data_IF_540756490171
#
_entry.id   IF_540756490171
#
_cell.length_a   1.000
_cell.length_b   1.000
_cell.length_c   1.000
_cell.angle_alpha   90.00
_cell.angle_beta   90.00
_cell.angle_gamma   90.00
#
_symmetry.space_group_name_H-M   'P 1'
#
loop_
_entity.id
_entity.type
_entity.pdbx_description
1 polymer ?
#
# COMPACT_ATOMS: atom_id res chain seq x y z
N UNK A 1 18.81 25.52 -15.59
CA UNK A 1 17.83 26.78 -14.56
C UNK A 1 18.07 26.71 -13.62
N UNK A 2 17.74 25.29 -12.75
CA UNK A 2 17.84 25.02 -11.00
C UNK A 2 19.22 25.84 -11.02
N UNK A 3 20.51 25.56 -11.05
CA UNK A 3 21.51 26.31 -10.58
C UNK A 3 21.54 27.65 -10.85
N UNK A 4 21.08 27.89 -11.62
CA UNK A 4 21.05 29.85 -12.08
C UNK A 4 20.19 30.31 -11.36
N UNK A 5 18.97 29.68 -10.66
CA UNK A 5 18.41 30.35 -9.76
C UNK A 5 18.37 29.93 -8.77
N UNK A 6 19.29 28.88 -8.24
CA UNK A 6 20.03 28.64 -6.88
C UNK A 6 20.75 29.91 -6.66
N UNK A 7 22.09 30.77 -8.23
CA UNK A 7 23.03 31.03 -7.77
C UNK A 7 22.33 33.11 -7.95
N UNK A 8 21.09 32.99 -8.28
CA UNK A 8 20.62 33.86 -8.23
C UNK A 8 19.71 34.58 -6.81
N UNK A 9 19.32 33.31 -6.28
CA UNK A 9 18.70 32.96 -5.02
C UNK A 9 19.62 33.72 -3.80
N UNK A 10 20.23 33.22 -3.57
CA UNK A 10 21.30 33.68 -2.36
C UNK A 10 21.43 35.27 -2.43
N UNK A 11 21.58 35.59 -3.49
CA UNK A 11 21.43 37.07 -3.34
C UNK A 11 19.79 38.18 -3.62
N UNK A 12 18.75 37.58 -4.17
CA UNK A 12 17.67 38.17 -3.63
C UNK A 12 16.70 37.69 -2.76
N UNK A 13 16.97 37.01 -1.63
CA UNK A 13 16.96 36.43 -0.56
C UNK A 13 16.45 37.43 0.70
N UNK A 14 17.56 38.31 0.17
CA UNK A 14 16.98 39.44 1.13
C UNK A 14 15.78 40.30 1.26
N UNK A 15 14.98 39.84 0.27
CA UNK A 15 13.90 40.72 -0.11
C UNK A 15 12.60 39.97 -0.84
N UNK A 16 12.69 38.56 -0.08
CA UNK A 16 12.04 37.85 -0.85
C UNK A 16 10.57 38.26 -1.46
N UNK A 17 10.08 39.90 -1.20
CA UNK A 17 8.97 39.95 -1.26
C UNK A 17 8.93 40.94 -2.93
N UNK A 18 9.68 41.02 -3.34
CA UNK A 18 10.37 41.99 -4.60
C UNK A 18 9.86 40.42 -5.79
N UNK A 19 9.79 39.09 -5.32
CA UNK A 19 9.80 37.87 -6.65
C UNK A 19 7.92 37.53 -6.52
N UNK A 20 7.36 37.60 -7.83
CA UNK A 20 6.09 36.86 -8.12
C UNK A 20 5.32 35.99 -6.85
N UNK A 21 4.53 35.80 -6.53
CA UNK A 21 3.91 34.43 -5.82
C UNK A 21 4.43 33.31 -6.31
N UNK A 22 4.28 33.31 -7.59
CA UNK A 22 4.43 31.77 -8.21
C UNK A 22 5.77 31.25 -7.92
N UNK A 23 6.84 32.87 -8.30
CA UNK A 23 8.55 32.14 -8.21
C UNK A 23 8.57 31.92 -6.35
N UNK A 24 8.18 33.01 -5.85
CA UNK A 24 8.16 32.43 -4.33
C UNK A 24 7.76 30.69 -4.04
N UNK A 25 6.80 30.53 -4.59
CA UNK A 25 6.10 28.74 -4.27
C UNK A 25 7.23 27.79 -4.81
N UNK A 26 7.71 28.44 -6.23
CA UNK A 26 8.70 27.15 -7.06
C UNK A 26 9.94 27.06 -5.61
N UNK A 27 10.50 28.40 -5.12
CA UNK A 27 11.33 28.49 -4.13
C UNK A 27 11.54 27.54 -3.19
N UNK A 28 9.69 27.74 -2.64
CA UNK A 28 9.42 27.05 -1.07
C UNK A 28 9.66 25.08 -1.08
N UNK A 29 9.03 25.28 -2.15
CA UNK A 29 9.02 23.74 -2.60
C UNK A 29 10.41 22.86 -2.58
N UNK A 30 11.44 24.02 -3.41
CA UNK A 30 12.79 23.54 -3.45
C UNK A 30 13.17 23.42 -2.29
N UNK A 31 13.13 24.58 -1.60
CA UNK A 31 14.06 24.82 -0.30
C UNK A 31 13.22 23.52 1.00
N UNK A 32 11.87 23.31 0.37
CA UNK A 32 10.99 22.85 1.31
C UNK A 32 11.42 21.09 1.80
N UNK A 33 12.00 20.76 -0.31
CA UNK A 33 12.49 19.07 -0.16
C UNK A 33 14.18 19.10 0.61
N UNK A 34 14.60 19.88 0.84
CA UNK A 34 16.14 20.10 1.37
C UNK A 34 15.99 20.33 3.02
N UNK A 35 14.80 20.76 3.53
CA UNK A 35 15.01 20.69 4.95
C UNK A 35 14.95 22.46 5.51
N UNK A 36 14.94 22.96 4.55
CA UNK A 36 16.16 24.63 4.79
C UNK A 36 14.49 25.65 5.00
N UNK A 37 14.61 26.08 6.81
CA UNK A 37 13.22 27.06 6.56
C UNK A 37 13.45 28.35 6.11
N UNK A 38 13.57 28.77 4.92
CA UNK A 38 13.46 29.31 3.86
C UNK A 38 12.31 29.35 3.28
N UNK A 39 11.94 27.94 3.31
CA UNK A 39 10.26 27.54 2.69
C UNK A 39 8.93 28.02 3.49
N UNK A 40 9.34 28.13 4.69
CA UNK A 40 8.41 28.64 5.50
C UNK A 40 7.99 30.32 5.14
N UNK A 41 9.47 31.31 5.07
CA UNK A 41 9.31 32.62 4.56
C UNK A 41 8.80 32.43 3.96
N UNK A 42 9.13 31.80 2.65
CA UNK A 42 8.40 32.39 1.36
C UNK A 42 6.96 31.87 1.57
N UNK A 43 6.48 31.16 1.84
CA UNK A 43 5.13 30.69 2.06
C UNK A 43 4.55 31.21 2.86
N UNK A 44 4.84 32.34 3.77
CA UNK A 44 4.42 33.10 5.16
C UNK A 44 4.01 34.60 3.91
N UNK A 45 5.37 35.25 3.03
CA UNK A 45 5.72 36.12 2.33
C UNK A 45 4.01 36.12 1.37
N UNK A 46 3.71 34.76 0.25
CA UNK A 46 2.47 34.85 -0.01
C UNK A 46 1.21 35.45 0.62
N UNK A 47 0.95 34.42 1.71
CA UNK A 47 -0.01 34.45 2.92
C UNK A 47 -0.20 35.53 3.28
N UNK A 48 0.74 36.97 3.64
CA UNK A 48 0.67 38.06 3.81
C UNK A 48 0.15 38.92 2.79
N UNK A 49 0.93 38.55 1.62
CA UNK A 49 0.66 39.75 0.24
C UNK A 49 -0.84 39.02 0.31
N UNK A 50 -1.64 37.93 0.69
CA UNK A 50 -2.97 37.41 -0.10
C UNK A 50 -4.29 37.67 1.02
N UNK A 51 -3.80 38.10 1.74
CA UNK A 51 -4.57 38.88 3.28
C UNK A 51 -6.11 38.60 2.80
N UNK A 52 -6.67 38.47 1.63
CA UNK A 52 -7.83 38.86 1.74
C UNK A 52 -7.64 38.40 -0.40
N UNK A 53 -7.49 37.02 -0.01
CA UNK A 53 -7.53 36.86 -1.83
C UNK A 53 -8.61 36.99 -2.31
N UNK A 54 -8.78 38.04 -3.55
CA UNK A 54 -9.36 37.85 -4.89
C UNK A 54 -9.52 36.60 -5.28
N UNK A 55 -11.01 36.38 -5.71
CA UNK A 55 -11.50 35.22 -6.48
C UNK A 55 -10.43 34.71 -7.84
N UNK A 56 -10.14 33.47 -7.02
CA UNK A 56 -9.29 32.87 -8.56
C UNK A 56 -7.25 33.28 -7.52
N UNK A 57 -7.10 33.54 -6.41
CA UNK A 57 -5.70 33.69 -5.77
C UNK A 57 -5.74 32.27 -5.08
N UNK A 58 -7.17 31.73 -4.64
CA UNK A 58 -7.25 30.64 -3.54
C UNK A 58 -6.13 29.52 -3.92
N UNK A 59 -5.45 28.72 -5.00
CA UNK A 59 -4.49 28.10 -5.29
C UNK A 59 -3.46 28.21 -4.76
N UNK A 60 -2.78 29.80 -5.07
CA UNK A 60 -1.54 30.44 -4.11
C UNK A 60 -1.40 29.92 -3.13
N UNK A 61 -2.48 30.51 -2.15
CA UNK A 61 -3.23 30.35 -0.70
C UNK A 61 -2.48 28.84 -0.29
N UNK A 62 -3.62 27.92 -0.99
CA UNK A 62 -3.78 26.81 -0.53
C UNK A 62 -2.48 26.09 -0.70
N UNK A 63 -1.68 25.99 -1.54
CA UNK A 63 -0.35 25.74 -2.40
C UNK A 63 0.99 26.39 -1.34
N UNK A 64 0.89 27.89 -1.02
CA UNK A 64 1.43 27.95 0.54
C UNK A 64 1.22 27.36 1.61
N UNK A 65 0.10 27.04 2.00
CA UNK A 65 -0.47 26.03 3.24
C UNK A 65 0.16 25.12 3.08
N UNK A 66 0.27 24.26 1.63
CA UNK A 66 0.65 22.82 1.62
C UNK A 66 1.99 22.98 1.98
N UNK A 67 2.99 23.89 1.40
CA UNK A 67 4.02 23.44 1.45
C UNK A 67 4.92 23.76 2.76
N UNK A 68 4.14 24.60 3.76
CA UNK A 68 4.75 25.02 5.13
C UNK A 68 4.34 23.48 6.11
N UNK A 69 2.71 23.41 5.67
CA UNK A 69 2.44 21.56 6.23
C UNK A 69 3.19 20.73 6.17
N UNK A 70 3.37 20.67 4.74
CA UNK A 70 4.40 19.05 4.36
C UNK A 70 5.70 19.57 5.18
N UNK A 71 6.54 20.66 4.76
CA UNK A 71 7.78 21.04 6.16
C UNK A 71 7.68 20.67 7.52
N UNK A 72 6.60 21.30 8.06
CA UNK A 72 6.79 20.73 9.75
C UNK A 72 6.53 19.16 9.46
N UNK A 73 5.24 18.91 8.67
CA UNK A 73 5.44 17.17 8.96
C UNK A 73 7.10 16.38 8.54
N UNK A 74 7.78 16.92 7.90
CA UNK A 74 9.00 16.42 7.25
C UNK A 74 9.92 16.73 8.25
N UNK A 75 9.70 17.38 9.36
CA UNK A 75 10.36 17.77 10.55
C UNK A 75 9.83 17.08 11.49
N UNK A 76 8.77 16.16 11.28
CA UNK A 76 8.18 15.28 12.63
C UNK A 76 7.37 16.34 13.19
N UNK A 77 7.25 17.51 12.81
CA UNK A 77 6.19 18.45 13.57
C UNK A 77 4.35 18.21 13.18
N UNK A 78 4.40 16.58 13.15
CA UNK A 78 3.19 16.64 12.27
C UNK A 78 1.55 17.39 13.22
N UNK A 79 1.67 17.92 14.41
CA UNK A 79 0.83 18.44 14.78
C UNK A 79 0.66 19.82 13.85
N UNK A 80 1.55 20.97 14.05
CA UNK A 80 2.20 22.20 13.51
C UNK A 80 1.46 21.98 11.87
N UNK A 81 1.77 20.62 11.15
CA UNK A 81 1.04 20.58 9.56
C UNK A 81 -0.20 20.31 9.55
N UNK A 82 -0.60 19.79 10.62
CA UNK A 82 -2.22 19.61 10.73
C UNK A 82 -2.83 20.51 10.59
N UNK A 83 -2.33 21.75 11.78
CA UNK A 83 -2.69 23.08 12.21
C UNK A 83 -2.73 23.46 11.15
N UNK A 84 -1.87 23.99 9.94
CA UNK A 84 -1.34 24.45 8.96
C UNK A 84 -2.40 24.10 7.96
N UNK A 85 -2.96 22.71 7.65
CA UNK A 85 -3.83 22.70 6.96
C UNK A 85 -5.32 23.43 7.16
N UNK A 86 -5.40 23.15 8.97
CA UNK A 86 -6.83 23.50 9.41
C UNK A 86 -7.08 25.09 8.67
N UNK A 87 -6.18 25.83 8.49
CA UNK A 87 -6.30 26.78 8.12
C UNK A 87 -6.94 27.51 6.56
N UNK A 88 -7.22 26.37 5.72
CA UNK A 88 -7.76 26.15 4.89
C UNK A 88 -8.81 26.74 4.56
N UNK A 89 -9.58 26.49 5.31
CA UNK A 89 -11.10 26.80 5.34
C UNK A 89 -11.75 28.07 5.95
N UNK A 90 -10.58 28.80 6.70
CA UNK A 90 -10.37 30.15 7.30
C UNK A 90 -9.88 31.17 6.09
N UNK A 91 -9.05 31.06 5.35
CA UNK A 91 -8.27 31.32 4.05
C UNK A 91 -9.15 31.17 2.67
N UNK A 92 -10.07 30.17 2.67
CA UNK A 92 -10.55 29.73 1.54
C UNK A 92 -11.49 28.95 1.79
N UNK A 93 -12.80 29.84 2.25
CA UNK A 93 -14.21 29.59 2.89
C UNK A 93 -15.02 28.80 2.40
N UNK A 94 -14.93 29.29 0.56
CA UNK A 94 -15.66 28.22 -0.49
C UNK A 94 -15.56 26.49 -0.42
N UNK A 95 -16.47 26.00 0.45
CA UNK A 95 -16.53 24.70 0.29
C UNK A 95 -16.09 23.78 -1.03
N UNK A 96 -15.46 23.03 -1.24
CA UNK A 96 -14.48 22.26 -2.15
C UNK A 96 -13.57 21.38 -1.97
N UNK A 97 -13.00 21.15 -2.86
CA UNK A 97 -11.66 20.02 -3.13
C UNK A 97 -10.72 20.26 -2.04
N UNK A 98 -10.38 21.69 -2.14
CA UNK A 98 -9.40 22.24 -1.33
C UNK A 98 -9.32 22.38 0.72
N UNK A 99 -10.66 22.20 0.69
CA UNK A 99 -11.00 21.84 2.10
C UNK A 99 -10.74 20.11 2.58
N UNK A 100 -11.46 19.30 1.41
CA UNK A 100 -11.61 17.68 1.35
C UNK A 100 -10.58 17.47 1.73
N UNK A 101 -9.05 18.04 0.70
CA UNK A 101 -7.65 17.55 1.11
C UNK A 101 -7.02 18.27 2.26
N UNK A 102 -7.47 18.98 2.67
CA UNK A 102 -6.73 19.78 3.72
C UNK A 102 -6.81 19.31 5.10
N UNK A 103 -8.60 18.68 5.16
CA UNK A 103 -9.11 17.80 6.24
C UNK A 103 -8.24 16.51 6.31
N UNK A 104 -8.33 16.06 5.25
CA UNK A 104 -7.86 14.51 4.61
C UNK A 104 -6.21 14.61 5.41
N UNK A 105 -5.72 15.60 5.30
CA UNK A 105 -4.08 15.73 5.53
C UNK A 105 -3.79 16.13 6.88
N UNK A 106 -5.00 16.74 7.13
CA UNK A 106 -4.82 17.29 8.68
C UNK A 106 -5.31 15.68 9.48
N UNK A 107 -5.85 15.40 9.02
CA UNK A 107 -6.27 14.06 9.71
C UNK A 107 -4.80 12.51 9.84
N UNK A 108 -4.65 12.73 8.78
CA UNK A 108 -2.85 11.97 8.39
C UNK A 108 -2.16 12.47 9.35
N UNK A 109 -1.37 14.10 9.55
CA UNK A 109 -0.89 14.41 10.45
C UNK A 109 -1.45 14.48 11.77
N UNK A 110 -2.60 14.62 12.34
CA UNK A 110 -3.18 14.00 13.73
C UNK A 110 -2.46 12.57 13.96
N UNK A 111 -3.05 11.63 13.17
CA UNK A 111 -2.60 10.27 13.46
C UNK A 111 -1.32 9.61 13.30
N UNK A 112 -0.74 10.61 12.34
CA UNK A 112 1.00 10.41 13.12
C UNK A 112 1.69 10.87 13.92
N UNK A 113 1.63 12.21 14.38
CA UNK A 113 1.17 12.60 16.05
C UNK A 113 0.78 12.04 17.47
N UNK A 114 -0.18 10.51 17.03
CA UNK A 114 -0.60 9.95 17.89
C UNK A 114 -2.06 10.61 18.35
N UNK A 115 -2.61 11.67 17.89
CA UNK A 115 -4.03 12.23 17.89
C UNK A 115 -5.00 11.62 17.62
N UNK A 116 -5.47 10.21 17.24
CA UNK A 116 -6.03 9.31 16.63
C UNK A 116 -7.59 10.10 17.14
N UNK A 117 -8.30 10.48 17.83
CA UNK A 117 -9.52 10.93 18.07
C UNK A 117 -9.63 12.24 17.02
N UNK A 118 -8.75 12.86 17.43
CA UNK A 118 -8.45 14.23 16.30
C UNK A 118 -8.67 13.87 15.10
N UNK A 119 -7.89 13.22 14.51
CA UNK A 119 -7.70 12.45 12.99
C UNK A 119 -9.00 12.07 12.71
N UNK A 120 -10.24 11.19 13.43
CA UNK A 120 -11.05 10.05 13.69
C UNK A 120 -12.21 11.25 13.35
N UNK A 121 -12.41 12.22 13.35
CA UNK A 121 -13.36 13.94 14.25
C UNK A 121 -13.17 13.87 12.09
N UNK A 122 -11.57 14.50 11.74
CA UNK A 122 -11.53 15.60 10.64
C UNK A 122 -11.79 14.31 9.88
N UNK A 123 -11.40 12.86 9.44
CA UNK A 123 -11.77 12.42 8.30
C UNK A 123 -13.48 11.84 8.54
N UNK A 124 -14.06 12.39 9.08
CA UNK A 124 -15.70 11.75 9.39
C UNK A 124 -16.28 13.60 9.00
N UNK A 125 -15.63 14.45 8.61
CA UNK A 125 -15.71 15.35 7.51
C UNK A 125 -15.76 15.97 6.18
N UNK A 126 -14.37 15.12 6.06
CA UNK A 126 -14.13 15.16 4.62
C UNK A 126 -15.33 14.67 3.59
N UNK A 127 -16.24 13.63 3.33
CA UNK A 127 -17.42 13.44 3.07
C UNK A 127 -18.37 14.98 2.38
N UNK A 128 -18.13 15.80 3.72
CA UNK A 128 -19.22 16.82 4.01
C UNK A 128 -18.78 18.13 2.73
N UNK A 129 -18.09 17.94 2.36
CA UNK A 129 -17.28 18.28 1.01
C UNK A 129 -17.73 18.12 -0.36
N UNK A 130 -17.94 16.81 -0.56
CA UNK A 130 -18.80 16.41 -2.25
C UNK A 130 -17.85 15.89 -2.80
N UNK A 131 -16.54 15.99 -2.35
CA UNK A 131 -15.10 15.46 -3.37
C UNK A 131 -15.45 13.83 -3.18
N UNK A 132 -15.40 12.80 -3.59
CA UNK A 132 -15.77 11.57 -4.08
C UNK A 132 -14.16 10.75 -3.28
N UNK A 133 -13.55 11.15 -4.41
CA UNK A 133 -11.83 11.22 -4.18
C UNK A 133 -11.50 10.83 -3.05
N UNK A 134 -11.17 12.57 -2.03
CA UNK A 134 -10.58 12.33 -1.07
C UNK A 134 -11.95 12.07 -0.10
N UNK A 135 -13.10 11.91 -0.36
CA UNK A 135 -14.03 10.81 0.87
C UNK A 135 -13.63 9.68 1.10
N UNK A 136 -12.84 8.96 -0.23
CA UNK A 136 -12.67 7.57 -0.60
C UNK A 136 -11.73 7.36 -0.01
N UNK A 137 -10.77 7.92 -0.09
CA UNK A 137 -9.45 7.95 0.21
C UNK A 137 -9.32 8.24 2.25
N UNK A 138 -9.91 8.88 3.10
CA UNK A 138 -10.49 9.35 3.83
C UNK A 138 -10.96 8.06 5.10
N UNK A 139 -12.20 7.28 4.27
CA UNK A 139 -12.48 6.09 4.61
C UNK A 139 -11.12 4.91 4.18
N UNK A 140 -10.54 5.09 3.57
CA UNK A 140 -9.65 3.70 3.49
C UNK A 140 -8.79 4.01 4.42
N UNK A 141 -8.31 5.35 4.83
CA UNK A 141 -6.92 5.69 5.69
C UNK A 141 -7.21 5.47 6.97
N UNK A 142 -9.23 5.06 7.28
CA UNK A 142 -9.65 4.53 8.45
C UNK A 142 -9.89 3.27 8.66
N UNK A 143 -9.87 2.55 7.34
CA UNK A 143 -10.02 0.95 7.35
C UNK A 143 -8.42 0.45 6.92
N UNK A 144 -7.39 1.31 6.83
CA UNK A 144 -6.05 0.28 7.38
C UNK A 144 -5.80 -0.33 8.22
N UNK A 145 -6.18 0.59 9.16
CA UNK A 145 -6.12 0.02 10.36
C UNK A 145 -6.53 -1.31 10.58
N UNK A 146 -7.86 -1.47 10.47
CA UNK A 146 -8.28 -2.16 10.95
C UNK A 146 -8.13 -3.55 9.67
N UNK A 147 -7.85 -3.43 8.44
CA UNK A 147 -7.07 -4.52 7.44
C UNK A 147 -5.59 -5.01 8.15
N UNK A 148 -4.87 -4.00 8.54
CA UNK A 148 -4.01 -4.60 9.49
C UNK A 148 -4.46 -5.81 10.60
N UNK A 149 -4.84 -4.91 11.44
CA UNK A 149 -5.46 -6.14 12.73
C UNK A 149 -6.04 -7.12 12.01
N UNK A 150 -6.84 -7.42 11.03
CA UNK A 150 -7.50 -8.71 10.59
C UNK A 150 -8.70 -8.51 10.54
N UNK A 151 -9.43 -6.79 11.19
CA UNK A 151 -10.89 -6.55 11.23
C UNK A 151 -11.42 -6.61 9.93
N UNK A 152 -11.49 -7.44 9.28
CA UNK A 152 -11.80 -7.36 7.44
C UNK A 152 -13.29 -6.55 7.53
N UNK A 153 -14.02 -7.10 7.99
CA UNK A 153 -15.77 -7.06 8.39
C UNK A 153 -16.10 -5.82 8.46
N UNK A 154 -15.05 -4.99 10.11
CA UNK A 154 -15.44 -3.30 9.92
C UNK A 154 -14.86 -2.76 9.31
N UNK A 155 -13.87 -3.01 8.28
CA UNK A 155 -13.26 -2.03 7.33
C UNK A 155 -14.31 -2.35 6.05
N UNK A 156 -14.90 -3.65 5.52
CA UNK A 156 -15.63 -3.67 4.71
C UNK A 156 -16.71 -2.48 4.89
N UNK A 157 -16.95 -2.83 6.29
CA UNK A 157 -18.56 -2.01 6.59
C UNK A 157 -18.36 -0.45 5.99
N UNK A 158 -16.88 -0.20 6.34
CA UNK A 158 -16.55 2.03 6.06
C UNK A 158 -16.18 1.41 4.84
N UNK A 159 -15.75 0.99 3.77
CA UNK A 159 -15.44 1.29 2.67
C UNK A 159 -16.62 0.83 1.47
N UNK A 160 -17.64 -0.03 1.65
CA UNK A 160 -19.27 0.08 1.25
C UNK A 160 -19.83 0.90 1.41
N UNK A 161 -19.95 2.37 2.89
CA UNK A 161 -20.62 3.20 2.61
C UNK A 161 -20.84 4.15 1.23
N UNK A 162 -21.93 4.25 0.89
CA UNK A 162 -22.41 5.31 -0.16
C UNK A 162 -21.30 6.22 -0.17
N UNK A 163 -21.37 6.12 -1.36
CA UNK A 163 -20.80 7.83 -1.60
C UNK A 163 -22.20 9.03 -2.60
N UNK A 164 -22.08 9.60 -2.19
CA UNK A 164 -23.38 10.65 -3.25
C UNK A 164 -22.87 10.69 -4.53
N UNK A 165 -23.87 11.11 -5.01
CA UNK A 165 -24.05 10.65 -6.46
C UNK A 165 -24.09 11.79 -7.45
N UNK A 166 -22.64 12.00 -7.68
CA UNK A 166 -22.51 13.93 -7.82
C UNK A 166 -21.63 12.90 -9.12
N UNK A 167 -21.68 13.60 -10.37
CA UNK A 167 -19.94 13.46 -11.13
C UNK A 167 -18.38 13.92 -10.80
N UNK A 168 -18.33 14.52 -9.60
CA UNK A 168 -17.49 14.32 -9.11
C UNK A 168 -16.84 13.41 -8.12
N UNK A 169 -18.08 12.59 -8.20
CA UNK A 169 -17.48 10.94 -7.45
C UNK A 169 -17.06 9.29 -8.24
N UNK A 170 -16.84 9.84 -9.21
CA UNK A 170 -16.85 8.78 -10.29
C UNK A 170 -15.39 8.40 -9.74
N UNK A 171 -14.62 9.35 -9.85
CA UNK A 171 -13.15 8.70 -9.23
C UNK A 171 -12.93 7.80 -7.29
N UNK A 172 -14.07 8.12 -6.81
CA UNK A 172 -14.57 7.79 -5.41
C UNK A 172 -14.87 6.56 -5.75
N UNK A 173 -15.80 6.21 -6.89
CA UNK A 173 -16.48 4.80 -6.67
C UNK A 173 -16.00 4.10 -7.53
N UNK A 174 -14.73 4.31 -8.49
CA UNK A 174 -14.29 3.64 -9.07
C UNK A 174 -12.81 3.57 -8.12
N UNK A 175 -12.20 4.05 -7.33
CA UNK A 175 -11.44 3.69 -6.07
C UNK A 175 -12.11 3.08 -5.21
N UNK A 176 -13.35 2.83 -4.98
CA UNK A 176 -14.20 2.27 -3.88
C UNK A 176 -14.02 1.01 -4.81
N UNK A 177 -14.53 0.83 -5.70
CA UNK A 177 -14.35 -0.95 -6.33
C UNK A 177 -12.98 -1.38 -6.23
N UNK A 178 -11.58 -0.82 -6.41
CA UNK A 178 -10.58 -1.48 -6.22
C UNK A 178 -10.04 -2.18 -5.05
N UNK A 179 -10.38 -1.44 -3.91
CA UNK A 179 -10.30 -1.21 -2.20
C UNK A 179 -11.43 -2.49 -2.55
N UNK A 180 -12.55 -2.42 -2.56
CA UNK A 180 -13.59 -3.77 -1.92
C UNK A 180 -12.68 -4.89 -3.11
N UNK A 181 -12.73 -4.73 -4.09
CA UNK A 181 -12.12 -5.91 -4.95
C UNK A 181 -10.87 -6.63 -4.52
N UNK A 182 -9.71 -6.06 -3.60
CA UNK A 182 -8.56 -5.98 -2.93
C UNK A 182 -8.98 -6.53 -1.71
N UNK A 183 -10.18 -6.04 -0.65
CA UNK A 183 -10.93 -6.21 0.39
C UNK A 183 -11.07 -7.93 -0.17
N UNK A 184 -11.78 -8.45 -0.42
CA UNK A 184 -12.59 -9.25 -0.96
C UNK A 184 -11.44 -10.64 -1.35
N UNK A 185 -10.56 -10.41 -1.69
CA UNK A 185 -9.82 -11.43 -2.50
C UNK A 185 -8.92 -11.39 -1.08
N UNK A 186 -8.69 -10.36 -0.15
CA UNK A 186 -7.76 -10.94 1.23
C UNK A 186 -8.62 -12.05 1.71
N UNK A 187 -10.24 -11.73 1.87
CA UNK A 187 -11.01 -12.20 2.68
C UNK A 187 -11.55 -14.11 1.73
N UNK A 188 -10.85 -13.81 1.17
CA UNK A 188 -11.00 -15.50 -0.10
C UNK A 188 -12.30 -15.17 -0.62
N UNK A 189 -13.03 -14.26 -0.84
CA UNK A 189 -14.30 -14.20 -1.43
C UNK A 189 -14.01 -13.76 -2.79
N UNK A 190 -14.00 -15.13 -3.78
CA UNK A 190 -13.53 -14.83 -5.23
C UNK A 190 -14.65 -14.11 -6.18
N UNK A 191 -15.80 -14.68 -5.77
CA UNK A 191 -16.74 -13.68 -6.60
C UNK A 191 -16.91 -12.65 -6.71
N UNK A 192 -16.67 -12.13 -5.73
CA UNK A 192 -17.14 -10.63 -4.90
C UNK A 192 -15.22 -9.94 -5.75
N UNK A 193 -14.84 -9.98 -5.53
CA UNK A 193 -13.16 -9.56 -5.79
C UNK A 193 -13.34 -9.36 -7.34
N UNK A 194 -13.35 -10.70 -8.09
CA UNK A 194 -13.76 -10.67 -9.58
C UNK A 194 -14.49 -9.56 -9.81
N UNK A 195 -15.84 -9.47 -9.64
CA UNK A 195 -17.00 -8.74 -9.72
C UNK A 195 -16.97 -6.93 -9.68
N UNK A 196 -15.94 -6.96 -8.31
CA UNK A 196 -15.33 -5.55 -8.17
C UNK A 196 -14.46 -5.22 -8.71
N UNK A 197 -13.48 -6.19 -9.12
CA UNK A 197 -12.38 -5.87 -10.40
C UNK A 197 -12.75 -6.06 -11.83
N UNK A 198 -13.61 -6.25 -12.37
CA UNK A 198 -14.43 -6.09 -13.81
C UNK A 198 -15.31 -4.67 -13.62
N UNK A 199 -15.57 -4.29 -12.21
CA UNK A 199 -16.68 -2.95 -12.40
C UNK A 199 -15.16 -1.58 -12.43
N UNK A 200 -14.43 -2.14 -11.76
CA UNK A 200 -12.97 -1.14 -12.13
C UNK A 200 -12.35 -0.95 -12.81
N UNK A 201 -12.27 -2.25 -13.45
CA UNK A 201 -11.43 -2.44 -14.84
C UNK A 201 -12.60 -1.32 -16.13
N UNK A 202 -13.45 -1.69 -16.07
CA UNK A 202 -14.61 -1.30 -17.17
C UNK A 202 -14.63 -0.01 -16.95
N UNK A 203 -14.61 0.72 -15.86
CA UNK A 203 -14.78 1.97 -15.37
C UNK A 203 -13.49 2.29 -15.89
N UNK A 204 -12.07 2.31 -16.21
CA UNK A 204 -10.73 3.00 -16.27
C UNK A 204 -11.06 2.76 -18.28
N UNK A 205 -11.46 1.66 -18.56
CA UNK A 205 -11.39 1.57 -20.25
C UNK A 205 -12.30 2.67 -20.97
N UNK A 206 -13.37 2.42 -20.04
CA UNK A 206 -14.90 3.45 -20.74
C UNK A 206 -14.53 4.68 -20.33
N UNK A 207 -13.81 5.33 -19.50
CA UNK A 207 -13.12 6.57 -19.12
C UNK A 207 -11.95 7.23 -18.85
N UNK A 208 -11.52 8.18 -20.07
CA UNK A 208 -10.18 8.24 -20.69
C UNK A 208 -9.67 9.53 -19.04
N UNK A 209 -10.60 9.81 -18.52
CA UNK A 209 -10.76 11.05 -17.95
C UNK A 209 -10.10 10.89 -16.45
N UNK A 210 -10.51 9.35 -15.91
CA UNK A 210 -10.32 9.04 -14.69
C UNK A 210 -8.55 9.27 -14.49
N UNK A 211 -8.53 9.94 -13.44
CA UNK A 211 -7.15 10.36 -12.96
C UNK A 211 -5.45 9.07 -12.86
N UNK A 212 -4.70 9.30 -13.15
CA UNK A 212 -3.14 8.65 -13.06
C UNK A 212 -3.20 7.68 -11.38
N UNK A 213 -4.26 8.87 -10.46
CA UNK A 213 -4.59 8.17 -8.95
C UNK A 213 -4.67 7.01 -9.04
N UNK A 214 -6.37 6.95 -9.29
CA UNK A 214 -6.76 5.89 -9.43
C UNK A 214 -6.19 4.43 -10.48
N UNK A 215 -5.46 5.27 -11.48
CA UNK A 215 -5.44 3.89 -12.17
C UNK A 215 -4.34 3.00 -11.73
N UNK A 216 -3.49 3.91 -10.77
CA UNK A 216 -2.47 3.08 -9.85
C UNK A 216 -2.62 2.08 -9.32
N UNK A 217 -3.77 1.43 -9.08
CA UNK A 217 -4.45 0.40 -8.77
C UNK A 217 -4.42 -0.83 -9.72
N UNK A 218 -4.72 -0.23 -11.04
CA UNK A 218 -4.80 -1.60 -12.23
C UNK A 218 -3.67 -2.54 -12.33
N UNK A 219 -2.51 -2.34 -11.83
CA UNK A 219 -1.49 -3.55 -12.14
C UNK A 219 -1.70 -4.74 -10.92
N UNK A 220 -2.12 -4.04 -9.18
CA UNK A 220 -2.44 -5.00 -8.60
C UNK A 220 -3.58 -5.55 -8.85
N UNK A 221 -4.76 -4.99 -9.21
CA UNK A 221 -6.41 -5.80 -9.53
C UNK A 221 -5.98 -6.74 -10.61
N UNK A 222 -5.13 -6.90 -12.00
CA UNK A 222 -5.06 -7.42 -12.76
C UNK A 222 -3.97 -8.57 -12.03
N UNK A 223 -3.16 -8.27 -11.35
CA UNK A 223 -2.28 -9.60 -10.40
C UNK A 223 -3.35 -10.43 -9.83
N UNK A 224 -4.17 -9.68 -8.98
CA UNK A 224 -5.05 -10.40 -8.01
C UNK A 224 -5.83 -11.28 -8.98
N UNK A 225 -6.61 -10.94 -9.92
CA UNK A 225 -7.74 -11.73 -10.95
C UNK A 225 -6.72 -13.02 -11.26
N UNK A 226 -5.30 -12.66 -11.81
CA UNK A 226 -4.42 -14.08 -12.35
C UNK A 226 -4.19 -14.64 -11.17
N UNK A 227 -4.11 -14.44 -10.23
CA UNK A 227 -3.58 -15.35 -8.44
C UNK A 227 -5.03 -16.11 -8.12
N UNK A 228 -6.35 -15.46 -8.44
CA UNK A 228 -7.91 -15.79 -8.26
C UNK A 228 -7.95 -17.17 -8.77
N UNK A 229 -7.67 -17.23 -10.11
CA UNK A 229 -7.68 -18.47 -11.10
C UNK A 229 -6.70 -19.61 -10.34
N UNK A 230 -5.33 -19.20 -10.03
CA UNK A 230 -4.80 -20.15 -9.18
C UNK A 230 -5.25 -20.59 -7.80
N UNK A 231 -5.52 -20.10 -7.12
CA UNK A 231 -6.24 -20.20 -6.00
C UNK A 231 -7.00 -21.46 -6.13
N UNK A 232 -8.08 -20.91 -7.30
CA UNK A 232 -9.48 -21.15 -7.05
C UNK A 232 -8.85 -23.23 -7.71
N UNK A 233 -7.64 -23.21 -8.48
CA UNK A 233 -7.92 -24.52 -8.67
C UNK A 233 -6.20 -24.86 -7.77
N UNK A 234 -5.73 -25.00 -6.83
CA UNK A 234 -4.72 -24.98 -5.68
C UNK A 234 -4.56 -24.02 -4.66
N UNK A 235 -5.61 -23.66 -3.54
CA UNK A 235 -5.01 -22.90 -2.06
C UNK A 235 -3.92 -22.46 -1.92
N UNK A 236 -2.79 -23.40 -2.12
CA UNK A 236 -1.53 -23.77 -1.30
C UNK A 236 -0.56 -24.50 -2.56
N UNK A 237 0.30 -23.40 -2.69
CA UNK A 237 1.04 -23.61 -3.93
C UNK A 237 2.72 -24.01 -3.55
N UNK A 238 3.23 -24.50 -4.07
CA UNK A 238 4.69 -24.78 -4.24
C UNK A 238 5.87 -24.12 -5.02
N UNK A 239 6.92 -23.19 -5.14
CA UNK A 239 8.04 -23.68 -5.71
C UNK A 239 9.09 -23.78 -5.47
N UNK A 240 9.99 -24.77 -5.84
CA UNK A 240 9.57 -25.68 -6.87
C UNK A 240 8.57 -26.90 -6.96
N UNK A 241 7.73 -27.57 -7.84
CA UNK A 241 6.54 -28.30 -7.82
C UNK A 241 6.74 -29.64 -7.17
N UNK A 242 8.10 -30.23 -8.06
CA UNK A 242 8.80 -31.07 -7.55
C UNK A 242 10.60 -30.93 -6.98
N UNK A 243 10.38 -31.14 -5.56
CA UNK A 243 11.69 -31.70 -5.07
C UNK A 243 12.70 -32.46 -5.71
N UNK A 244 13.98 -32.21 -6.26
CA UNK A 244 14.96 -33.23 -7.01
C UNK A 244 15.49 -33.04 -6.15
N UNK A 245 16.29 -33.66 -5.19
CA UNK A 245 17.67 -34.39 -4.65
C UNK A 245 18.87 -35.06 -5.29
N UNK A 246 19.85 -34.15 -5.67
CA UNK A 246 20.80 -34.57 -6.38
C UNK A 246 22.17 -34.65 -5.26
N UNK A 247 22.49 -35.61 -4.74
CA UNK A 247 23.61 -35.64 -3.68
C UNK A 247 24.86 -35.65 -4.19
N UNK A 248 25.21 -35.14 -4.57
CA UNK A 248 26.92 -34.39 -5.74
C UNK A 248 28.05 -34.49 -4.59
N UNK A 249 27.68 -34.30 -3.71
CA UNK A 249 29.18 -33.87 -2.49
C UNK A 249 28.94 -34.83 -1.91
N UNK A 250 30.85 -35.27 -1.88
CA UNK A 250 31.40 -36.10 -0.95
C UNK A 250 30.99 -35.87 0.45
N UNK A 251 30.67 -34.95 0.96
CA UNK A 251 30.39 -34.37 2.24
C UNK A 251 28.73 -34.60 3.05
N UNK A 252 29.51 -35.97 3.92
CA UNK A 252 28.31 -36.07 4.81
C UNK A 252 27.56 -35.44 5.78
N UNK A 253 27.16 -34.07 4.48
CA UNK A 253 26.54 -32.95 6.01
C UNK A 253 25.20 -32.45 5.18
N UNK A 254 23.56 -33.35 4.80
CA UNK A 254 22.85 -32.57 4.29
C UNK A 254 22.77 -31.20 4.76
N UNK A 255 23.03 -30.25 3.65
CA UNK A 255 22.01 -29.24 3.94
C UNK A 255 20.74 -28.25 3.67
N UNK A 256 19.88 -27.98 4.46
CA UNK A 256 18.61 -27.94 4.36
C UNK A 256 17.85 -27.51 2.93
N UNK A 257 17.51 -28.13 2.64
CA UNK A 257 16.92 -27.55 1.34
C UNK A 257 15.49 -26.60 1.19
N UNK A 258 15.15 -25.36 1.11
CA UNK A 258 14.39 -24.35 1.08
C UNK A 258 13.44 -24.45 -0.06
N UNK A 259 11.85 -24.55 0.07
CA UNK A 259 10.84 -24.75 -1.01
C UNK A 259 10.12 -23.36 -0.91
N UNK A 260 9.51 -22.54 -1.70
CA UNK A 260 8.34 -21.85 -1.36
C UNK A 260 7.39 -22.05 -1.46
N UNK A 261 6.33 -21.88 -0.15
CA UNK A 261 5.29 -22.38 -0.20
C UNK A 261 4.48 -21.24 -0.25
N UNK A 262 2.91 -21.12 -0.91
CA UNK A 262 2.45 -19.79 -1.16
C UNK A 262 0.95 -20.09 -1.17
N UNK A 263 0.62 -18.99 0.13
CA UNK A 263 -1.06 -19.15 0.41
C UNK A 263 -2.00 -17.79 0.09
N UNK A 264 -2.99 -17.80 -0.34
CA UNK A 264 -3.74 -16.28 -1.00
C UNK A 264 -3.45 -15.31 0.57
N UNK A 265 -3.87 -15.98 1.95
CA UNK A 265 -3.67 -15.34 3.42
C UNK A 265 -2.48 -15.58 4.10
N UNK A 266 -2.10 -14.92 5.04
CA UNK A 266 -1.19 -15.51 5.95
C UNK A 266 -1.74 -16.65 7.16
N UNK A 267 -1.48 -17.88 6.26
CA UNK A 267 -2.75 -18.92 7.54
C UNK A 267 -1.16 -19.64 8.10
N UNK A 268 -1.67 -20.71 9.39
CA UNK A 268 -0.89 -21.81 9.80
C UNK A 268 -0.67 -22.76 8.73
N UNK A 269 0.86 -23.34 8.80
CA UNK A 269 1.19 -24.30 7.64
C UNK A 269 1.41 -25.70 8.72
N UNK A 270 1.44 -26.43 8.45
CA UNK A 270 2.13 -27.63 8.42
C UNK A 270 2.66 -28.75 7.74
N UNK A 271 3.64 -29.08 7.69
CA UNK A 271 4.52 -30.23 6.64
C UNK A 271 4.70 -31.84 7.69
N UNK A 272 4.33 -32.80 6.47
CA UNK A 272 5.00 -34.02 7.50
C UNK A 272 5.07 -34.61 5.77
N UNK A 273 5.91 -35.66 6.05
CA UNK A 273 6.90 -36.32 5.13
C UNK A 273 6.34 -38.08 5.61
N UNK A 274 5.44 -39.08 4.05
CA UNK A 274 5.95 -39.98 4.42
C UNK A 274 7.18 -41.24 4.41
N UNK A 275 7.93 -40.67 3.99
CA UNK A 275 9.65 -41.51 4.36
C UNK A 275 10.25 -40.95 5.76
N UNK A 276 10.45 -41.32 6.12
CA UNK A 276 10.77 -41.38 8.14
C UNK A 276 12.93 -40.81 7.90
N UNK A 277 13.35 -40.65 6.78
CA UNK A 277 14.72 -40.28 6.12
C UNK A 277 14.32 -38.82 6.02
N UNK A 278 13.38 -38.46 5.82
CA UNK A 278 12.77 -36.26 5.27
C UNK A 278 12.56 -36.18 6.47
N UNK A 279 13.07 -35.02 6.95
CA UNK A 279 12.82 -33.91 8.11
C UNK A 279 11.77 -32.89 7.32
N UNK A 280 10.84 -32.31 7.92
CA UNK A 280 10.30 -31.04 7.38
C UNK A 280 10.11 -30.29 8.36
N UNK A 281 10.13 -29.08 8.01
CA UNK A 281 10.04 -27.34 9.23
C UNK A 281 9.06 -26.48 7.66
N UNK A 282 8.22 -25.81 8.97
CA UNK A 282 7.64 -24.62 8.01
C UNK A 282 8.37 -23.23 8.84
N UNK A 283 9.15 -22.48 7.94
CA UNK A 283 9.68 -21.17 8.51
C UNK A 283 8.88 -20.38 7.96
N UNK A 284 8.50 -19.48 8.88
CA UNK A 284 8.05 -18.11 8.33
C UNK A 284 9.47 -17.05 7.96
N UNK A 285 9.51 -17.30 6.55
CA UNK A 285 10.25 -15.95 5.90
C UNK A 285 9.84 -15.03 6.55
N UNK A 286 10.23 -13.67 7.72
CA UNK A 286 9.47 -13.16 8.39
C UNK A 286 9.30 -12.10 7.31
N UNK A 287 7.63 -12.07 7.55
CA UNK A 287 7.34 -10.89 6.21
C UNK A 287 7.79 -9.89 5.72
N UNK A 288 8.74 -10.25 4.87
CA UNK A 288 9.24 -9.54 3.52
C UNK A 288 7.79 -9.92 2.61
N UNK A 289 6.79 -9.59 3.01
CA UNK A 289 5.79 -8.73 2.22
C UNK A 289 5.78 -8.02 1.20
N UNK A 290 6.10 -8.14 0.07
CA UNK A 290 6.84 -7.24 -0.81
C UNK A 290 5.86 -5.36 -0.11
N UNK A 291 6.44 -5.09 0.78
CA UNK A 291 6.11 -4.07 1.28
C UNK A 291 5.49 -2.61 0.58
N UNK A 292 4.65 -2.83 0.02
CA UNK A 292 3.79 -2.19 -0.98
C UNK A 292 3.06 -1.01 0.28
N UNK A 293 3.70 -0.02 0.52
CA UNK A 293 3.14 1.35 1.45
C UNK A 293 1.57 1.10 1.84
N UNK A 294 0.86 0.24 1.45
CA UNK A 294 -0.37 -0.14 0.89
C UNK A 294 -1.18 -1.63 1.51
N UNK A 295 -1.47 -1.50 2.55
CA UNK A 295 -1.67 -2.81 2.86
C UNK A 295 -2.54 -4.17 1.96
N UNK A 296 -3.44 -3.48 1.63
CA UNK A 296 -4.24 -4.47 0.12
C UNK A 296 -3.78 -4.65 -1.11
N UNK A 297 -2.49 -4.45 -0.86
CA UNK A 297 -1.31 -4.62 -2.08
C UNK A 297 -0.66 -6.32 -2.19
N UNK A 298 -1.36 -6.91 -1.08
CA UNK A 298 -0.53 -8.09 -0.82
C UNK A 298 -1.06 -9.46 -1.62
N UNK A 299 -0.39 -9.83 -2.66
CA UNK A 299 -0.67 -10.72 -3.87
C UNK A 299 -0.88 -12.20 -3.10
N UNK A 300 -0.27 -12.77 -2.19
CA UNK A 300 0.00 -13.66 -1.34
C UNK A 300 0.88 -13.75 -0.25
N UNK A 301 1.07 -14.71 0.91
CA UNK A 301 1.94 -14.97 1.56
C UNK A 301 2.63 -15.97 1.37
N UNK A 302 3.83 -15.75 1.64
CA UNK A 302 5.19 -16.90 1.47
C UNK A 302 5.60 -17.43 2.46
N UNK A 303 5.81 -18.67 3.01
CA UNK A 303 6.29 -19.51 3.74
C UNK A 303 7.51 -20.27 3.25
N UNK A 304 8.64 -20.25 4.18
CA UNK A 304 9.64 -22.00 3.43
C UNK A 304 9.19 -23.12 4.16
N UNK A 305 9.07 -24.13 3.21
CA UNK A 305 9.13 -25.24 3.71
C UNK A 305 10.61 -25.43 3.58
N UNK A 306 11.47 -26.14 4.64
CA UNK A 306 12.60 -26.69 5.02
C UNK A 306 12.54 -27.97 5.09
N UNK A 307 13.38 -28.79 4.06
CA UNK A 307 13.14 -29.84 3.94
C UNK A 307 15.22 -30.48 4.13
N UNK A 308 15.16 -31.40 5.24
CA UNK A 308 16.47 -32.19 5.58
C UNK A 308 15.91 -33.64 5.11
N UNK A 309 16.81 -33.91 4.79
CA UNK A 309 17.34 -35.58 4.59
C UNK A 309 18.48 -36.41 4.91
N UNK A 310 18.12 -37.18 5.95
CA UNK A 310 18.89 -37.74 6.58
C UNK A 310 19.44 -39.00 6.01
N UNK A 311 20.66 -39.35 5.64
CA UNK A 311 21.49 -40.62 4.66
C UNK A 311 21.81 -41.12 5.33
N UNK A 312 22.36 -42.36 4.58
CA UNK A 312 23.26 -43.05 5.08
C UNK A 312 24.15 -42.81 3.72
N UNK A 313 25.21 -43.10 3.41
CA UNK A 313 26.46 -43.07 2.09
C UNK A 313 26.19 -43.83 1.14
N UNK A 314 25.10 -44.92 1.30
CA UNK A 314 24.81 -45.94 0.16
C UNK A 314 23.35 -46.14 0.02
N UNK A 315 22.33 -45.69 0.10
CA UNK A 315 21.01 -45.27 0.06
C UNK A 315 21.20 -45.73 -1.55
N UNK A 316 19.97 -46.41 -2.19
CA UNK A 316 19.38 -46.33 -3.18
C UNK A 316 18.16 -45.32 -4.09
N UNK A 317 18.41 -45.03 -4.92
CA UNK A 317 17.10 -44.33 -5.22
C UNK A 317 15.88 -44.30 -4.71
N UNK A 318 14.95 -43.27 -4.48
CA UNK A 318 14.11 -42.94 -4.12
C UNK A 318 12.78 -41.97 -4.14
N UNK A 319 11.18 -42.14 -4.17
CA UNK A 319 10.78 -41.23 -4.17
C UNK A 319 9.77 -41.26 -2.60
N UNK A 320 9.51 -40.33 -2.60
CA UNK A 320 8.77 -39.66 -1.79
C UNK A 320 7.98 -38.94 -1.80
N UNK A 321 6.87 -38.05 -0.74
CA UNK A 321 6.22 -37.55 -0.55
C UNK A 321 5.88 -36.65 0.39
N UNK A 322 6.11 -35.16 0.64
CA UNK A 322 6.20 -33.86 1.43
C UNK A 322 4.16 -33.95 1.25
N UNK A 323 3.34 -33.63 2.51
CA UNK A 323 2.23 -33.05 2.60
C UNK A 323 2.21 -31.56 3.26
N UNK A 324 2.00 -30.75 2.25
CA UNK A 324 1.54 -29.34 3.23
C UNK A 324 -0.02 -29.10 3.18
N UNK A 325 -0.56 -28.86 4.66
CA UNK A 325 -1.84 -28.61 5.19
C UNK A 325 -1.77 -27.58 5.96
N UNK A 326 -3.30 -26.71 5.81
CA UNK A 326 -3.61 -25.59 6.84
C UNK A 326 -5.23 -26.03 7.40
N UNK A 327 -4.87 -25.91 8.57
CA UNK A 327 -6.54 -25.81 9.58
C UNK A 327 -7.44 -24.96 8.89
N UNK A 328 -6.67 -23.83 8.51
CA UNK A 328 -7.58 -22.45 8.34
C UNK A 328 -7.82 -22.60 6.78
N UNK A 329 -7.56 -23.70 6.03
CA UNK A 329 -8.26 -23.88 4.65
C UNK A 329 -8.50 -25.40 4.33
N UNK A 330 -9.66 -25.74 4.73
CA UNK A 330 -10.55 -27.01 5.05
C UNK A 330 -10.14 -28.06 3.66
N UNK A 331 -10.04 -29.19 3.72
CA UNK A 331 -9.52 -30.13 2.62
C UNK A 331 -8.99 -29.94 1.61
N UNK A 332 -7.65 -29.03 1.75
CA UNK A 332 -6.74 -28.94 0.62
C UNK A 332 -5.54 -29.11 1.41
N UNK A 333 -4.90 -30.21 0.68
CA UNK A 333 -3.74 -31.24 0.71
C UNK A 333 -2.68 -30.38 -0.60
N UNK A 334 -1.49 -30.29 -0.10
CA UNK A 334 -0.77 -29.94 -1.67
C UNK A 334 0.30 -31.19 -1.14
N UNK A 335 0.57 -31.82 -1.69
CA UNK A 335 1.30 -33.12 -2.23
C UNK A 335 2.41 -32.52 -3.04
N UNK A 336 3.79 -32.71 -2.26
CA UNK A 336 5.26 -32.41 -3.37
C UNK A 336 5.92 -33.44 -3.39
N UNK A 337 5.94 -33.91 -4.59
CA UNK A 337 6.78 -35.34 -4.69
C UNK A 337 8.28 -34.58 -4.66
N UNK A 338 8.97 -35.90 -3.83
CA UNK A 338 10.54 -35.48 -3.90
C UNK A 338 10.95 -36.39 -4.49
N UNK A 339 11.81 -36.43 -5.54
CA UNK A 339 12.74 -37.60 -5.99
C UNK A 339 14.02 -37.15 -5.79
N UNK A 340 15.07 -38.62 -4.84
CA UNK A 340 15.85 -38.20 -4.23
C UNK A 340 17.06 -39.38 -5.40
N UNK A 341 17.97 -38.56 -6.19
CA UNK A 341 19.11 -39.82 -6.68
C UNK A 341 20.49 -39.49 -5.64
N UNK A 342 21.14 -40.74 -5.49
CA UNK A 342 22.56 -40.65 -4.86
C UNK A 342 23.21 -40.10 -6.17
N UNK A 343 24.55 -39.77 -5.95
CA UNK A 343 25.56 -39.03 -6.70
C UNK A 343 25.82 -40.94 -7.57
N UNK A 344 26.04 -41.20 -8.57
CA UNK A 344 26.45 -42.28 -9.10
C UNK A 344 28.22 -42.09 -9.33
N UNK A 345 29.27 -42.69 -8.67
CA UNK A 345 30.54 -43.18 -8.88
C UNK A 345 30.63 -42.95 -10.68
N UNK A 346 31.49 -41.94 -11.05
CA UNK A 346 32.47 -42.10 -12.26
C UNK A 346 33.15 -42.89 -12.33
#
# INVERSE_FOLDING_TARGET
MVALLVQHGQKQLQEPETLSPAVRLWLADYYGSVGDKRALALSESILREQKEPKKGEDALVFQALERMAWFYRDQGQHEKGAETWLLVPTLIPDQGWWQSDAFLEAARAYSKAGKLEEAKRLYAEVPKFGDGWHTMVARYDQASPLINAGKLDEAKALLSLPLEATSQELEGQVGQNAWLASLAYQQGNWEEAIQRSDAYIKSIESNREISILVKFHLNIITAQNIWISRWKENSIISSPKILKINDGSESSVSLPRKIAIRTFKNVPLTATSNDPRIKVGIEDVGNEIVKSRQSLNRLYAEKQLVVEVNMGLNEADFDSMITVESPQIPNVKLRIPVHFAPARPQ
#
